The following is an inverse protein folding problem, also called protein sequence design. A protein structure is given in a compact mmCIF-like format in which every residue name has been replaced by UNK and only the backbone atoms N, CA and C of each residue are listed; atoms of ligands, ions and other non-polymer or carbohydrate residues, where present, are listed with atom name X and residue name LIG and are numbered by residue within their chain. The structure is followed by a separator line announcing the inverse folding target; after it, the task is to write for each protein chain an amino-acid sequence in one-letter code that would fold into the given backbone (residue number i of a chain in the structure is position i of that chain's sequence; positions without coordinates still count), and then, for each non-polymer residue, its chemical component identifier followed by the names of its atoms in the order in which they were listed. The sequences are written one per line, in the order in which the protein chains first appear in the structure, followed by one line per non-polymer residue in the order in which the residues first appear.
data_IF_406126151589
#
_entry.id   IF_406126151589
#
_cell.length_a   1.000
_cell.length_b   1.000
_cell.length_c   1.000
_cell.angle_alpha   90.00
_cell.angle_beta   90.00
_cell.angle_gamma   90.00
#
_symmetry.space_group_name_H-M   'P 1'
#
loop_
_entity.id
_entity.type
_entity.pdbx_description
1 polymer ?
#
# COMPACT_ATOMS: atom_id res chain seq x y z
N UNK A 1 3.49 12.53 -2.44
CA UNK A 1 4.39 11.16 -2.36
C UNK A 1 5.50 11.74 -2.49
N UNK A 2 6.48 11.78 -1.19
CA UNK A 2 7.95 11.68 -1.36
C UNK A 2 8.58 11.01 -1.77
N UNK A 3 9.93 11.31 -2.45
CA UNK A 3 10.55 10.10 -3.31
C UNK A 3 11.34 9.30 -1.81
N UNK A 4 11.66 9.85 -0.86
CA UNK A 4 12.15 9.46 0.85
C UNK A 4 11.36 7.92 1.21
N UNK A 5 9.89 7.87 0.74
CA UNK A 5 9.49 7.35 1.20
C UNK A 5 9.40 5.60 0.15
N UNK A 6 9.56 6.24 -1.36
CA UNK A 6 9.71 5.56 -2.83
C UNK A 6 10.87 4.19 -2.13
N UNK A 7 11.68 5.10 -1.65
CA UNK A 7 13.42 4.32 -1.53
C UNK A 7 14.04 3.56 -2.47
N UNK A 8 13.73 4.04 -3.97
CA UNK A 8 13.91 3.68 -5.40
C UNK A 8 13.34 2.84 -5.66
N UNK A 9 12.50 1.64 -4.87
CA UNK A 9 11.98 0.49 -5.01
C UNK A 9 11.12 0.15 -5.92
N UNK A 10 10.55 0.97 -6.48
CA UNK A 10 10.30 1.41 -8.00
C UNK A 10 9.72 2.83 -8.56
N UNK A 11 10.43 3.28 -8.87
CA UNK A 11 10.53 4.90 -9.36
C UNK A 11 11.13 5.38 -10.58
N UNK A 12 10.68 6.42 -11.28
CA UNK A 12 11.25 6.57 -12.75
C UNK A 12 12.68 7.36 -12.79
N UNK A 13 13.44 6.84 -11.55
CA UNK A 13 14.81 7.43 -12.41
C UNK A 13 15.55 6.27 -12.17
N UNK A 14 15.20 4.88 -11.36
CA UNK A 14 16.40 3.54 -11.71
C UNK A 14 16.06 2.81 -13.27
N UNK A 15 16.79 2.16 -13.13
CA UNK A 15 17.46 1.74 -14.71
C UNK A 15 15.71 0.90 -15.10
N UNK A 16 15.69 0.30 -16.08
CA UNK A 16 13.91 -0.29 -16.74
C UNK A 16 14.25 -2.04 -16.74
N UNK A 17 15.75 -2.07 -16.18
CA UNK A 17 15.66 -3.39 -16.29
C UNK A 17 15.60 -4.07 -14.84
N UNK A 18 15.46 -3.13 -13.51
CA UNK A 18 15.48 -2.76 -12.27
C UNK A 18 13.91 -3.47 -11.78
N UNK A 19 13.63 -4.71 -11.36
CA UNK A 19 12.20 -4.86 -10.70
C UNK A 19 11.79 -3.98 -10.06
N UNK A 20 10.25 -3.75 -10.51
CA UNK A 20 9.51 -2.65 -9.76
C UNK A 20 8.64 -4.00 -8.74
N UNK A 21 9.07 -2.86 -7.39
CA UNK A 21 8.20 -3.60 -5.83
C UNK A 21 7.67 -2.96 -5.54
N UNK A 22 6.82 -3.81 -4.46
CA UNK A 22 5.60 -2.92 -3.64
C UNK A 22 6.36 -1.96 -2.67
N UNK A 23 7.90 -2.34 -1.78
CA UNK A 23 8.27 -1.55 -0.68
C UNK A 23 7.89 -1.03 -0.29
N UNK A 24 7.68 0.12 0.38
CA UNK A 24 6.81 0.63 1.74
C UNK A 24 5.45 0.73 0.85
N UNK A 25 5.03 0.50 -0.03
CA UNK A 25 3.56 0.72 -0.35
C UNK A 25 2.71 -0.41 0.30
N UNK A 26 1.48 0.13 0.48
CA UNK A 26 0.48 -0.68 0.98
C UNK A 26 0.51 -1.94 -0.24
N UNK A 27 -0.08 -3.15 0.55
CA UNK A 27 -0.01 -4.25 -0.27
C UNK A 27 -1.57 -4.08 -1.23
N UNK A 28 -2.45 -3.62 -0.17
CA UNK A 28 -4.00 -3.66 -0.51
C UNK A 28 -4.27 -2.09 -0.12
N UNK A 29 -4.87 -1.45 -0.97
CA UNK A 29 -5.74 -0.50 -0.78
C UNK A 29 -7.06 -0.64 -0.71
N UNK A 30 -8.34 -0.15 0.02
CA UNK A 30 -10.03 -0.11 0.23
C UNK A 30 -10.16 1.11 -0.45
N UNK A 31 -11.46 0.84 -1.43
CA UNK A 31 -11.75 1.95 -2.01
C UNK A 31 -13.14 2.79 -1.26
N UNK A 32 -12.70 3.29 0.07
CA UNK A 32 -14.06 3.89 1.04
C UNK A 32 -14.77 4.61 -0.02
N UNK A 33 -15.97 3.77 -0.26
CA UNK A 33 -17.18 4.72 -0.97
C UNK A 33 -18.12 5.15 0.24
N UNK A 34 -18.43 4.03 1.29
CA UNK A 34 -19.26 4.58 2.61
C UNK A 34 -19.06 4.22 3.59
N UNK A 35 -19.33 4.06 4.91
CA UNK A 35 -18.95 4.03 6.08
C UNK A 35 -18.88 2.28 6.33
N UNK A 36 -19.98 1.51 6.09
CA UNK A 36 -19.72 0.14 5.83
C UNK A 36 -18.33 -0.52 5.38
N UNK A 37 -17.90 0.11 4.48
CA UNK A 37 -16.59 0.03 3.65
C UNK A 37 -15.44 -0.48 4.75
N UNK A 38 -15.31 0.45 5.80
CA UNK A 38 -14.78 1.21 6.82
C UNK A 38 -14.51 0.14 7.61
N UNK A 39 -15.67 0.02 8.51
CA UNK A 39 -16.16 -0.96 8.98
C UNK A 39 -15.73 -2.50 8.92
N UNK A 40 -15.67 -2.89 7.59
CA UNK A 40 -15.62 -4.40 6.95
C UNK A 40 -14.11 -4.32 6.70
N UNK A 41 -13.53 -3.44 6.48
CA UNK A 41 -11.95 -3.37 6.00
C UNK A 41 -10.85 -3.14 7.73
N UNK A 42 -11.50 -2.30 8.67
CA UNK A 42 -11.01 -2.40 10.06
C UNK A 42 -11.28 -4.25 10.89
N UNK A 43 -12.97 -4.89 10.57
CA UNK A 43 -12.89 -5.52 11.23
C UNK A 43 -11.78 -6.82 10.54
N UNK A 44 -11.90 -6.47 9.26
CA UNK A 44 -10.98 -8.04 8.63
C UNK A 44 -9.49 -7.87 9.22
N UNK A 45 -8.87 -6.19 9.01
CA UNK A 45 -7.35 -6.24 9.44
C UNK A 45 -7.08 -6.63 10.80
N UNK A 46 -8.26 -6.48 12.22
CA UNK A 46 -8.15 -6.99 13.37
C UNK A 46 -7.82 -8.10 13.18
N UNK A 47 -9.25 -9.37 12.25
CA UNK A 47 -9.11 -10.48 12.10
C UNK A 47 -7.77 -11.36 12.08
N UNK A 48 -7.26 -10.85 10.55
CA UNK A 48 -6.00 -10.93 10.30
C UNK A 48 -4.48 -10.47 11.21
N UNK A 49 -4.85 -9.82 11.70
CA UNK A 49 -3.99 -8.98 12.52
C UNK A 49 -3.24 -8.21 11.13
N UNK A 50 -3.99 -7.54 10.38
CA UNK A 50 -3.17 -6.71 9.44
C UNK A 50 -2.88 -5.02 10.05
N UNK A 51 -1.69 -4.60 9.40
CA UNK A 51 -1.69 -2.65 9.89
C UNK A 51 -2.66 -2.22 8.96
N UNK A 52 -3.33 -1.36 9.87
CA UNK A 52 -4.70 -0.06 9.12
C UNK A 52 -3.75 1.16 9.11
#
# INVERSE_FOLDING_TARGET
MSPFFQDATCDPFTPRNEPCLSGNYVEYAINVANVDDIKAGLLFAQEESIRI
#
